data_IF_568678146330
#
_entry.id   IF_568678146330
#
_cell.length_a   1.000
_cell.length_b   1.000
_cell.length_c   1.000
_cell.angle_alpha   90.00
_cell.angle_beta   90.00
_cell.angle_gamma   90.00
#
_symmetry.space_group_name_H-M   'P 1'
#
loop_
_entity.id
_entity.type
_entity.pdbx_description
1 polymer ?
#
# COMPACT_ATOMS: atom_id res chain seq x y z
N UNK A 1 7.81 -20.19 6.83
CA UNK A 1 6.22 -20.17 6.52
C UNK A 1 5.82 -19.03 5.55
N UNK A 2 5.70 -19.60 4.49
CA UNK A 2 4.85 -18.74 3.24
C UNK A 2 3.73 -17.61 3.32
N UNK A 3 3.58 -17.91 4.43
CA UNK A 3 1.92 -16.70 4.45
C UNK A 3 1.98 -16.86 6.07
N UNK A 4 1.56 -15.37 6.41
CA UNK A 4 1.47 -15.19 8.12
C UNK A 4 -0.04 -14.68 7.82
N UNK A 5 -0.52 -15.37 8.62
CA UNK A 5 -1.91 -15.00 8.55
C UNK A 5 -2.77 -13.87 9.72
N UNK A 6 -1.66 -13.66 10.83
CA UNK A 6 -2.07 -12.22 11.79
C UNK A 6 -1.74 -11.32 11.11
N UNK A 7 -0.62 -11.35 10.02
CA UNK A 7 -0.48 -9.68 8.81
C UNK A 7 -1.27 -9.89 7.97
N UNK A 8 -1.77 -11.01 7.46
CA UNK A 8 -3.13 -10.24 6.63
C UNK A 8 -4.18 -10.48 7.19
N UNK A 9 -4.52 -10.57 8.62
CA UNK A 9 -5.84 -10.18 9.66
C UNK A 9 -5.21 -8.32 9.73
N UNK A 10 -4.17 -8.65 10.42
CA UNK A 10 -4.14 -6.92 10.55
C UNK A 10 -4.31 -6.10 9.47
N UNK A 11 -3.72 -6.70 8.56
CA UNK A 11 -4.19 -5.46 6.62
C UNK A 11 -5.14 -5.52 6.55
N UNK A 12 -6.08 -6.15 6.83
CA UNK A 12 -7.55 -6.13 6.66
C UNK A 12 -7.85 -5.14 7.48
N UNK A 13 -7.87 -4.59 8.56
CA UNK A 13 -8.26 -4.36 10.03
C UNK A 13 -7.60 -2.48 9.62
N UNK A 14 -6.01 -2.86 9.05
CA UNK A 14 -5.53 -1.66 8.92
C UNK A 14 -6.67 -0.94 8.13
N UNK A 15 -6.77 -1.22 6.77
CA UNK A 15 -7.54 -0.57 5.44
C UNK A 15 -8.95 0.24 5.84
N UNK A 16 -9.29 -0.43 7.20
CA UNK A 16 -10.65 0.21 7.46
C UNK A 16 -11.92 0.58 6.72
N UNK A 17 -11.93 -0.69 5.95
CA UNK A 17 -13.01 0.09 4.79
C UNK A 17 -14.60 -0.27 5.95
N UNK A 18 -15.50 0.14 5.28
CA UNK A 18 -16.82 0.27 5.76
C UNK A 18 -17.61 -0.73 5.18
N UNK A 19 -17.16 -0.99 4.04
CA UNK A 19 -18.39 -1.90 3.05
C UNK A 19 -17.77 -3.13 2.50
N UNK A 20 -16.80 -2.78 1.55
CA UNK A 20 -16.22 -4.17 1.05
C UNK A 20 -14.35 -3.79 1.12
N UNK A 21 -13.71 -4.79 0.49
CA UNK A 21 -12.90 -4.97 0.14
C UNK A 21 -12.35 -5.99 -1.24
N UNK A 22 -11.86 -5.42 -2.07
CA UNK A 22 -11.76 -5.94 -3.35
C UNK A 22 -10.23 -6.35 -3.40
N UNK A 23 -10.17 -7.75 -3.29
CA UNK A 23 -8.68 -8.44 -3.86
C UNK A 23 -8.73 -8.55 -5.38
N UNK A 24 -7.64 -8.51 -5.35
CA UNK A 24 -7.17 -8.61 -6.88
C UNK A 24 -5.40 -9.84 -7.17
N UNK A 25 -5.40 -10.43 -7.77
CA UNK A 25 -4.65 -11.92 -7.87
C UNK A 25 -4.16 -11.50 -9.02
N UNK A 26 -2.96 -11.25 -9.35
CA UNK A 26 -2.04 -10.66 -10.25
C UNK A 26 -0.97 -11.87 -10.60
N UNK A 27 -0.49 -12.24 -11.46
CA UNK A 27 0.78 -12.85 -12.35
C UNK A 27 0.89 -12.39 -13.47
N UNK A 28 1.86 -12.07 -13.99
CA UNK A 28 2.42 -12.19 -15.69
C UNK A 28 1.68 -13.07 -16.34
N UNK A 29 1.71 -12.72 -17.61
CA UNK A 29 0.58 -13.81 -18.52
C UNK A 29 -0.50 -14.53 -17.97
N UNK A 30 -1.03 -14.29 -17.09
CA UNK A 30 -2.61 -14.54 -16.78
C UNK A 30 -3.38 -13.31 -16.59
N UNK A 31 -4.70 -13.82 -17.33
CA UNK A 31 -5.65 -12.59 -16.77
C UNK A 31 -5.66 -12.59 -15.52
N UNK A 32 -6.58 -11.16 -15.02
CA UNK A 32 -6.76 -10.39 -13.52
C UNK A 32 -7.29 -11.21 -13.07
N UNK A 33 -7.22 -11.93 -11.65
CA UNK A 33 -8.35 -12.45 -11.26
C UNK A 33 -8.75 -11.51 -9.92
N UNK A 34 -10.03 -11.57 -9.34
CA UNK A 34 -10.54 -10.68 -8.65
C UNK A 34 -11.48 -11.51 -7.21
N UNK A 35 -11.75 -11.27 -6.10
CA UNK A 35 -12.82 -11.32 -5.37
C UNK A 35 -12.79 -10.06 -4.43
N UNK A 36 -14.36 -9.74 -3.97
CA UNK A 36 -15.08 -9.09 -3.01
C UNK A 36 -14.84 -9.99 -2.04
N UNK A 37 -14.79 -9.00 -0.19
CA UNK A 37 -15.17 -9.77 0.91
C UNK A 37 -15.77 -8.75 1.33
N UNK A 38 -16.57 -8.93 2.15
CA UNK A 38 -16.95 -8.13 3.77
C UNK A 38 -16.69 -8.94 5.22
N UNK A 39 -16.10 -9.21 5.52
CA UNK A 39 -15.59 -9.73 6.74
C UNK A 39 -13.85 -10.23 6.47
N UNK A 40 -13.05 -10.15 7.70
CA UNK A 40 -11.73 -10.58 8.16
C UNK A 40 -11.55 -12.02 7.36
N UNK A 41 -12.49 -12.71 7.93
CA UNK A 41 -12.45 -14.84 7.52
C UNK A 41 -12.12 -14.81 6.12
N UNK A 42 -13.23 -14.27 5.46
CA UNK A 42 -13.46 -14.25 4.02
C UNK A 42 -12.04 -13.86 3.32
N UNK A 43 -11.49 -12.49 3.90
CA UNK A 43 -9.98 -11.94 3.14
C UNK A 43 -8.99 -12.85 3.53
N UNK A 44 -8.86 -13.49 4.69
CA UNK A 44 -7.84 -13.98 5.25
C UNK A 44 -7.79 -15.37 4.32
N UNK A 45 -9.66 -16.15 4.01
CA UNK A 45 -9.28 -17.65 3.22
C UNK A 45 -8.91 -17.29 2.04
N UNK A 46 -9.34 -15.79 1.42
CA UNK A 46 -9.20 -15.58 0.25
C UNK A 46 -7.85 -15.31 -0.37
N UNK A 47 -6.81 -14.62 0.36
CA UNK A 47 -5.60 -14.54 0.58
C UNK A 47 -5.09 -15.60 0.71
N UNK A 48 -5.18 -16.60 1.62
CA UNK A 48 -4.18 -18.06 1.63
C UNK A 48 -4.60 -18.53 0.49
N UNK A 49 -5.76 -18.74 -0.59
CA UNK A 49 -6.01 -19.55 -1.28
C UNK A 49 -5.60 -19.50 -2.43
N UNK A 50 -4.50 -18.26 -2.35
CA UNK A 50 -3.94 -17.22 -4.13
C UNK A 50 -2.42 -17.42 -3.46
N UNK A 51 -1.79 -17.13 -2.16
CA UNK A 51 -1.12 -16.89 -1.94
C UNK A 51 0.15 -17.85 -2.56
N UNK A 52 1.25 -17.34 -2.98
CA UNK A 52 2.75 -17.86 -3.38
C UNK A 52 2.29 -18.53 -5.22
N UNK A 53 0.44 -18.47 -5.40
CA UNK A 53 -0.15 -18.69 -6.86
C UNK A 53 -0.15 -17.80 -7.91
N UNK A 54 -0.53 -16.34 -6.87
CA UNK A 54 -0.57 -15.19 -7.37
C UNK A 54 0.20 -14.09 -6.43
N UNK A 55 0.97 -12.74 -7.15
CA UNK A 55 0.48 -11.92 -6.06
C UNK A 55 -0.42 -11.29 -5.69
N UNK A 56 -0.94 -11.39 -4.14
CA UNK A 56 -2.30 -11.02 -3.44
C UNK A 56 -2.30 -9.05 -3.41
N UNK A 57 -2.94 -8.69 -3.93
CA UNK A 57 -3.41 -6.91 -3.81
C UNK A 57 -4.71 -6.91 -3.19
N UNK A 58 -4.87 -6.30 -2.25
CA UNK A 58 -6.13 -5.58 -1.67
C UNK A 58 -6.34 -4.05 -2.24
N UNK A 59 -7.61 -3.92 -2.92
CA UNK A 59 -7.72 -1.67 -2.86
C UNK A 59 -7.26 -1.30 -1.49
N UNK A 60 -6.51 -0.03 -1.94
CA UNK A 60 -7.22 0.78 -0.47
C UNK A 60 -7.78 1.95 0.00
N UNK A 61 -8.38 2.09 -1.07
CA UNK A 61 -9.79 2.82 -0.67
C UNK A 61 -10.62 1.81 -0.41
N UNK A 62 -11.96 2.83 0.36
CA UNK A 62 -13.13 1.89 0.91
C UNK A 62 -13.88 2.07 -0.98
N UNK A 63 -14.70 1.41 -0.99
CA UNK A 63 -15.86 0.90 -2.27
C UNK A 63 -17.13 0.59 -1.61
N UNK A 64 -17.86 1.36 -2.77
CA UNK A 64 -19.23 1.12 -2.65
C UNK A 64 -20.17 -0.39 -2.92
N UNK A 65 -21.14 -0.51 -1.98
CA UNK A 65 -21.72 -1.54 -1.83
C UNK A 65 -22.32 -1.90 -3.17
N UNK A 66 -22.44 -3.87 -3.47
CA UNK A 66 -22.93 -4.24 -4.40
C UNK A 66 -22.07 -4.31 -5.80
N UNK A 67 -20.98 -3.76 -5.84
CA UNK A 67 -19.67 -4.19 -6.80
C UNK A 67 -19.81 -5.63 -6.51
N UNK A 68 -19.54 -6.02 -8.17
CA UNK A 68 -19.70 -7.46 -8.88
C UNK A 68 -18.34 -7.24 -9.93
N UNK A 69 -17.77 -6.44 -10.17
CA UNK A 69 -16.28 -6.74 -10.79
C UNK A 69 -15.24 -5.66 -10.23
N UNK A 70 -14.21 -5.26 -10.78
CA UNK A 70 -13.15 -4.81 -10.15
C UNK A 70 -13.71 -3.12 -10.29
N UNK A 71 -13.40 -2.36 -9.34
CA UNK A 71 -13.43 -1.07 -8.72
C UNK A 71 -13.00 -0.36 -9.83
N UNK A 72 -13.79 0.88 -10.36
CA UNK A 72 -12.88 1.95 -11.08
C UNK A 72 -13.33 2.89 -10.47
N UNK A 73 -12.86 4.01 -10.52
CA UNK A 73 -12.53 5.58 -9.89
C UNK A 73 -14.13 5.84 -9.63
N UNK A 74 -15.06 5.69 -10.16
CA UNK A 74 -16.46 6.04 -9.54
C UNK A 74 -17.05 5.36 -8.58
N UNK A 75 -16.68 4.14 -8.04
CA UNK A 75 -16.96 2.75 -7.41
C UNK A 75 -16.37 3.25 -6.15
N UNK A 76 -14.98 4.21 -5.86
CA UNK A 76 -14.24 4.62 -4.93
C UNK A 76 -15.40 5.57 -3.73
N UNK A 77 -15.03 5.13 -2.28
CA UNK A 77 -16.43 5.83 -1.63
C UNK A 77 -15.59 6.79 -0.55
N UNK A 78 -14.49 6.34 -0.30
CA UNK A 78 -13.89 6.29 1.21
C UNK A 78 -12.24 6.90 0.78
N UNK A 79 -11.72 7.68 1.64
CA UNK A 79 -10.48 7.59 1.55
C UNK A 79 -10.35 7.59 3.19
N UNK A 80 -9.60 6.54 3.76
CA UNK A 80 -9.21 6.21 5.31
C UNK A 80 -7.75 6.07 5.47
N UNK A 81 -7.05 6.04 4.07
CA UNK A 81 -5.56 5.40 4.38
C UNK A 81 -5.11 6.23 3.44
N UNK A 82 -3.46 6.37 3.38
CA UNK A 82 -2.78 7.05 2.20
C UNK A 82 -1.32 6.48 2.32
N UNK A 83 -0.96 6.24 1.40
CA UNK A 83 0.53 5.35 1.09
C UNK A 83 1.78 6.47 0.25
N UNK A 84 2.58 5.85 0.68
CA UNK A 84 4.22 6.04 0.04
C UNK A 84 4.74 4.73 -0.27
N UNK A 85 5.02 4.04 -1.54
CA UNK A 85 5.50 2.78 -1.75
C UNK A 85 7.00 2.86 -2.48
N UNK A 86 8.03 2.68 -1.54
CA UNK A 86 9.33 3.49 -1.64
C UNK A 86 9.19 1.44 -2.03
N UNK A 87 10.48 1.55 -3.55
CA UNK A 87 10.32 0.40 -4.38
C UNK A 87 12.51 0.95 -4.59
N UNK A 88 13.51 -0.07 -4.78
CA UNK A 88 14.26 -0.10 -5.29
C UNK A 88 14.40 -0.34 -6.56
N UNK A 89 15.01 1.02 -7.58
CA UNK A 89 15.20 0.92 -8.56
C UNK A 89 16.44 -0.20 -9.32
N UNK A 90 15.09 -0.97 -9.95
CA UNK A 90 15.73 -2.30 -10.79
C UNK A 90 14.98 -2.70 -12.23
N UNK A 91 15.17 -3.65 -12.72
CA UNK A 91 14.85 -4.25 -13.82
C UNK A 91 13.48 -4.38 -13.64
N UNK A 92 12.24 -4.77 -14.22
CA UNK A 92 10.83 -5.09 -14.43
C UNK A 92 10.76 -6.17 -14.19
N UNK A 93 9.80 -6.99 -13.69
CA UNK A 93 9.84 -8.48 -13.27
C UNK A 93 11.00 -8.69 -12.29
N UNK A 94 11.67 -8.28 -11.62
CA UNK A 94 12.87 -9.56 -10.93
C UNK A 94 13.03 -8.86 -9.58
N UNK A 95 13.03 -9.36 -8.67
CA UNK A 95 13.05 -9.31 -7.46
C UNK A 95 13.92 -8.63 -6.52
N UNK A 96 13.87 -7.74 -5.12
CA UNK A 96 15.42 -6.93 -4.96
C UNK A 96 16.05 -8.39 -4.39
N UNK A 97 17.72 -7.84 -4.77
CA UNK A 97 18.61 -7.96 -3.32
C UNK A 97 18.21 -7.92 -2.06
N UNK A 98 18.87 -8.10 -1.46
CA UNK A 98 19.36 -7.58 0.19
C UNK A 98 19.70 -6.40 0.99
N UNK A 99 20.26 -5.91 0.25
CA UNK A 99 20.69 -4.85 -0.25
C UNK A 99 19.69 -3.68 -0.91
N UNK A 100 19.48 -4.19 -1.99
CA UNK A 100 18.07 -2.90 -2.43
C UNK A 100 17.20 -3.10 -1.29
N UNK A 101 16.57 -4.33 -1.09
CA UNK A 101 15.92 -3.95 0.04
C UNK A 101 16.11 -3.33 1.23
N UNK A 102 17.20 -3.60 1.89
CA UNK A 102 18.27 -2.29 3.00
C UNK A 102 17.99 -1.05 2.45
N UNK A 103 18.23 -0.73 1.05
CA UNK A 103 18.04 0.88 1.03
C UNK A 103 16.35 1.45 0.67
N UNK A 104 15.57 0.50 0.64
CA UNK A 104 14.25 1.01 1.07
C UNK A 104 14.02 0.88 1.93
N UNK A 105 14.39 0.06 3.09
CA UNK A 105 13.98 0.40 4.48
C UNK A 105 14.77 1.53 5.14
N UNK A 106 16.07 1.71 5.09
CA UNK A 106 16.47 3.23 5.33
C UNK A 106 16.02 4.61 4.79
N UNK A 107 15.38 4.56 3.50
CA UNK A 107 14.63 5.22 3.29
C UNK A 107 13.28 5.64 3.37
N UNK A 108 12.30 4.31 3.97
CA UNK A 108 11.51 4.44 4.71
C UNK A 108 11.43 5.04 6.10
N UNK A 109 12.53 4.31 6.49
CA UNK A 109 12.83 4.62 8.26
C UNK A 109 13.12 6.81 8.05
N UNK A 110 14.15 7.26 7.44
CA UNK A 110 13.99 8.39 7.43
C UNK A 110 12.84 9.11 6.99
N UNK A 111 12.08 8.87 6.11
CA UNK A 111 10.51 9.42 5.73
C UNK A 111 9.81 9.47 7.10
N UNK A 112 9.34 7.95 7.67
CA UNK A 112 8.80 8.12 8.99
C UNK A 112 9.38 9.36 9.97
N UNK A 113 10.72 9.16 10.41
CA UNK A 113 11.09 10.22 11.43
C UNK A 113 11.09 11.30 10.82
N UNK A 114 10.92 11.56 9.40
CA UNK A 114 11.03 13.18 9.20
C UNK A 114 9.49 13.92 9.33
N UNK A 115 8.24 12.91 9.35
CA UNK A 115 7.02 13.29 9.58
C UNK A 115 6.64 12.93 10.92
N UNK A 116 7.51 12.07 12.02
CA UNK A 116 7.54 12.14 13.56
C UNK A 116 7.72 13.55 14.23
N UNK A 117 8.69 13.82 13.37
CA UNK A 117 9.32 15.58 13.36
C UNK A 117 8.57 16.64 13.30
N UNK A 118 7.39 16.37 12.12
CA UNK A 118 6.74 17.56 11.68
C UNK A 118 5.67 17.42 12.57
N UNK A 119 5.27 16.54 13.71
CA UNK A 119 3.98 16.13 14.54
C UNK A 119 2.96 15.46 13.76
N UNK A 120 3.42 15.18 12.86
CA UNK A 120 2.37 14.31 12.37
C UNK A 120 2.31 12.43 13.01
N UNK A 121 1.25 11.95 12.95
CA UNK A 121 1.68 10.50 13.26
C UNK A 121 2.10 9.56 12.63
N UNK A 122 3.60 8.93 13.43
CA UNK A 122 4.46 8.31 12.31
C UNK A 122 3.46 6.95 11.11
N UNK A 123 3.59 6.76 10.46
CA UNK A 123 3.14 5.86 8.95
C UNK A 123 3.64 4.67 9.72
N UNK A 124 3.22 3.64 9.66
CA UNK A 124 3.65 2.72 9.78
C UNK A 124 4.11 1.67 8.44
N UNK A 125 4.97 1.42 8.45
CA UNK A 125 6.03 0.40 7.88
C UNK A 125 5.68 -1.18 7.67
N UNK A 126 5.45 -1.30 6.33
CA UNK A 126 5.52 -2.67 6.07
C UNK A 126 6.29 -3.17 5.55
N UNK A 127 7.19 -4.49 5.25
CA UNK A 127 8.28 -4.43 3.66
C UNK A 127 7.43 -5.62 2.75
N UNK A 128 7.42 -5.05 1.86
CA UNK A 128 6.10 -5.63 0.36
C UNK A 128 6.12 -6.78 -0.26
N UNK A 129 7.76 -7.52 0.33
CA UNK A 129 8.39 -8.72 -0.05
C UNK A 129 9.38 -7.72 -1.43
N UNK A 130 9.83 -6.72 -1.66
CA UNK A 130 10.49 -6.17 -2.49
C UNK A 130 10.88 -4.21 -2.27
N UNK A 131 10.15 -3.73 -1.47
CA UNK A 131 10.59 -2.45 -1.00
C UNK A 131 9.55 -2.57 0.32
N UNK A 132 8.84 -0.94 0.65
CA UNK A 132 8.34 -0.72 1.46
C UNK A 132 7.46 -0.01 1.54
N UNK A 133 5.83 0.26 2.24
CA UNK A 133 4.73 0.89 2.11
C UNK A 133 4.78 1.34 3.35
N UNK A 134 4.94 2.80 3.22
CA UNK A 134 4.31 3.90 4.38
C UNK A 134 3.30 3.74 4.53
N UNK A 135 2.23 3.63 5.45
CA UNK A 135 0.36 4.01 5.58
C UNK A 135 0.42 4.68 6.81
N UNK A 136 -0.07 5.89 6.27
CA UNK A 136 -0.77 7.39 6.59
C UNK A 136 -2.11 6.69 7.00
N UNK A 137 -2.43 6.59 8.41
CA UNK A 137 -4.08 6.22 9.19
C UNK A 137 -4.48 7.58 8.80
N UNK A 138 -5.74 7.57 8.23
CA UNK A 138 -6.65 9.23 7.98
C UNK A 138 -8.06 8.63 8.92
N UNK A 139 -8.50 9.66 9.50
CA UNK A 139 -10.48 9.34 9.50
C UNK A 139 -10.70 9.95 8.03
N UNK A 140 -11.91 8.66 8.24
CA UNK A 140 -12.33 8.03 7.12
C UNK A 140 -13.20 9.69 6.47
N UNK A 141 -12.44 10.14 5.48
CA UNK A 141 -13.06 11.30 4.39
C UNK A 141 -14.17 10.69 3.78
N UNK A 142 -15.73 10.63 3.38
CA UNK A 142 -16.33 10.10 2.57
C UNK A 142 -16.03 11.39 0.65
N UNK A 143 -15.44 10.28 -0.02
CA UNK A 143 -16.21 10.45 -1.29
C UNK A 143 -16.64 10.67 -1.87
N UNK A 144 -17.45 11.68 -2.78
CA UNK A 144 -18.57 11.68 -3.53
C UNK A 144 -17.89 12.45 -5.24
N UNK A 145 -18.98 12.75 -5.69
CA UNK A 145 -18.71 13.21 -7.26
C UNK A 145 -18.36 14.63 -7.22
N UNK A 146 -18.86 15.39 -6.08
CA UNK A 146 -18.43 16.98 -5.99
C UNK A 146 -17.12 16.96 -5.78
N UNK A 147 -16.52 15.95 -5.01
CA UNK A 147 -15.22 16.40 -4.12
C UNK A 147 -13.95 15.41 -4.62
N UNK A 148 -14.65 14.32 -5.53
CA UNK A 148 -13.45 13.25 -6.17
C UNK A 148 -12.19 13.99 -6.58
N UNK A 149 -12.54 14.59 -7.37
CA UNK A 149 -11.42 15.27 -8.33
C UNK A 149 -9.98 15.73 -7.27
N UNK A 150 -11.23 16.88 -6.35
CA UNK A 150 -10.04 17.39 -5.63
C UNK A 150 -9.51 16.58 -4.64
N UNK A 151 -9.85 14.99 -4.12
CA UNK A 151 -9.29 14.20 -3.27
C UNK A 151 -8.14 13.68 -3.95
N UNK A 152 -8.17 13.36 -5.66
CA UNK A 152 -7.02 12.97 -6.27
C UNK A 152 -6.07 13.85 -6.70
N UNK A 153 -6.52 15.48 -6.95
CA UNK A 153 -4.94 16.04 -6.82
C UNK A 153 -4.30 16.60 -5.60
N UNK A 154 -4.90 15.94 -4.51
CA UNK A 154 -4.46 16.50 -3.22
C UNK A 154 -3.48 15.02 -2.96
N UNK A 155 -3.86 14.19 -3.39
CA UNK A 155 -2.69 12.56 -3.18
C UNK A 155 -2.12 13.37 -4.67
N UNK A 156 -2.46 13.39 -5.36
CA UNK A 156 -1.08 13.51 -6.79
C UNK A 156 -0.22 14.65 -6.01
N UNK A 157 -0.40 15.17 -5.67
CA UNK A 157 0.78 16.62 -4.97
C UNK A 157 1.04 16.32 -4.20
N UNK A 158 0.93 15.41 -2.78
CA UNK A 158 1.19 15.12 -1.92
C UNK A 158 1.94 14.09 -2.30
N UNK A 159 2.19 13.06 -2.98
CA UNK A 159 2.92 12.19 -3.89
C UNK A 159 4.18 12.77 -4.34
N UNK A 160 3.97 13.90 -5.27
CA UNK A 160 4.95 14.88 -5.84
C UNK A 160 5.99 15.68 -4.66
N UNK A 161 5.39 16.18 -4.17
CA UNK A 161 5.90 17.16 -3.02
C UNK A 161 6.71 15.92 -2.35
N UNK A 162 6.33 14.83 -1.61
CA UNK A 162 7.32 13.80 -0.91
C UNK A 162 8.43 13.31 -1.81
N UNK A 163 8.30 13.07 -3.53
CA UNK A 163 9.39 12.77 -4.15
C UNK A 163 10.32 14.02 -4.50
N UNK A 164 9.82 15.40 -4.22
CA UNK A 164 10.68 16.57 -4.67
C UNK A 164 11.88 16.59 -3.34
N UNK A 165 10.52 16.19 -2.11
CA UNK A 165 11.23 16.49 -0.90
C UNK A 165 12.59 15.54 -0.32
N UNK A 166 12.33 14.78 -0.85
CA UNK A 166 13.33 12.84 -0.22
C UNK A 166 13.84 13.16 -1.81
N UNK A 167 14.06 13.48 -2.28
CA UNK A 167 14.90 13.46 -3.60
C UNK A 167 16.24 12.92 -3.68
N UNK A 168 17.40 13.67 -2.87
CA UNK A 168 18.32 12.86 -2.02
C UNK A 168 18.80 12.12 -1.64
N UNK A 169 17.74 11.49 -1.03
CA UNK A 169 18.08 9.82 0.04
C UNK A 169 17.19 9.25 -1.16
N UNK A 170 16.58 9.33 -1.94
CA UNK A 170 16.44 8.32 -2.67
C UNK A 170 17.33 8.35 -3.63
N UNK A 171 17.72 9.51 -4.09
CA UNK A 171 19.14 9.08 -5.43
C UNK A 171 20.21 8.37 -4.35
N UNK A 172 20.46 8.81 -3.39
CA UNK A 172 22.19 7.70 -2.63
C UNK A 172 21.59 6.74 -2.64
N UNK A 173 20.28 6.37 -2.02
CA UNK A 173 19.96 4.49 -1.71
C UNK A 173 18.98 4.47 -3.02
N UNK A 174 19.35 4.54 -4.55
CA UNK A 174 18.48 4.24 -5.40
C UNK A 174 17.59 3.69 -5.48
N UNK A 175 16.46 4.61 -4.63
CA UNK A 175 14.93 4.08 -4.42
C UNK A 175 14.38 5.26 -5.06
N UNK A 176 13.35 5.25 -5.42
CA UNK A 176 12.07 5.73 -5.74
C UNK A 176 10.46 5.82 -4.91
N UNK A 177 9.64 6.61 -5.20
CA UNK A 177 8.03 6.61 -4.41
C UNK A 177 7.44 6.44 -5.81
N UNK A 178 6.88 5.17 -6.13
CA UNK A 178 5.89 4.73 -7.19
C UNK A 178 4.57 6.06 -6.91
N UNK A 179 4.20 5.61 -7.62
CA UNK A 179 2.48 6.38 -8.10
C UNK A 179 1.76 5.71 -7.36
N UNK A 180 0.78 6.12 -7.01
CA UNK A 180 -0.05 5.23 -5.96
C UNK A 180 -1.58 6.42 -5.37
N UNK A 181 -1.56 7.01 -6.37
CA UNK A 181 -2.78 8.19 -6.01
C UNK A 181 -3.96 8.11 -6.48
N UNK A 182 -3.95 7.69 -7.98
CA UNK A 182 -5.62 7.41 -8.12
C UNK A 182 -6.55 6.54 -7.24
N UNK A 183 -7.33 6.74 -7.19
CA UNK A 183 -8.56 5.96 -5.99
C UNK A 183 -8.73 4.65 -6.39
N UNK A 184 -8.60 4.08 -7.45
CA UNK A 184 -8.48 2.59 -7.77
C UNK A 184 -7.57 1.81 -7.03
N UNK A 185 -6.75 2.47 -6.84
CA UNK A 185 -5.52 1.78 -6.43
C UNK A 185 -5.67 0.70 -5.40
N UNK A 186 -4.89 -0.16 -6.03
CA UNK A 186 -4.45 -1.70 -5.33
C UNK A 186 -2.94 -1.91 -4.03
N UNK A 187 -2.77 -2.08 -3.22
CA UNK A 187 -1.14 -2.17 -2.06
C UNK A 187 -1.12 -3.81 -2.18
N UNK A 188 -0.23 -4.88 -2.00
CA UNK A 188 0.12 -5.64 -1.29
C UNK A 188 -0.71 -5.90 -0.06
N UNK A 189 -1.17 -7.21 -0.33
CA UNK A 189 -1.86 -7.86 1.03
C UNK A 189 0.00 -8.36 2.05
N UNK A 190 0.15 -7.68 2.96
CA UNK A 190 0.96 -8.26 3.81
C UNK A 190 0.56 -9.13 4.73
N UNK A 191 1.82 -10.23 5.06
CA UNK A 191 1.98 -11.32 5.22
C UNK A 191 1.59 -12.44 3.93
N UNK A 192 1.89 -12.25 2.73
CA UNK A 192 1.75 -13.19 1.51
C UNK A 192 3.35 -12.89 0.96
N UNK A 193 2.99 -14.19 -0.15
CA UNK A 193 4.61 -14.28 -0.69
C UNK A 193 4.42 -13.27 -1.75
N UNK A 194 5.37 -12.51 -2.00
CA UNK A 194 5.81 -11.33 -2.93
C UNK A 194 6.40 -12.90 -4.07
N UNK A 195 5.41 -12.77 -5.50
CA UNK A 195 6.20 -13.81 -6.44
C UNK A 195 6.10 -13.10 -7.81
N UNK A 196 7.21 -12.11 -7.66
CA UNK A 196 7.61 -11.57 -9.16
C UNK A 196 8.43 -12.31 -9.68
N UNK A 197 9.02 -12.08 -11.16
CA UNK A 197 9.66 -12.71 -11.44
C UNK A 197 10.27 -13.91 -11.46
N UNK A 198 11.53 -14.69 -11.39
CA UNK A 198 12.28 -15.73 -10.95
C UNK A 198 12.93 -15.61 -9.48
N UNK A 199 12.40 -16.64 -9.21
CA UNK A 199 12.97 -16.70 -7.61
C UNK A 199 14.31 -17.73 -7.36
N UNK A 200 15.23 -16.83 -6.84
CA UNK A 200 16.68 -17.20 -7.05
C UNK A 200 17.25 -16.83 -5.63
N UNK A 201 18.24 -17.19 -5.56
CA UNK A 201 19.16 -17.26 -3.91
C UNK A 201 19.62 -15.49 -3.59
N UNK A 202 19.78 -15.16 -5.07
CA UNK A 202 20.52 -13.28 -5.17
C UNK A 202 19.18 -12.98 -5.22
N UNK A 203 18.12 -13.16 -5.31
CA UNK A 203 16.82 -12.40 -5.72
C UNK A 203 15.31 -13.39 -5.22
N UNK A 204 15.27 -13.44 -4.23
CA UNK A 204 14.60 -14.22 -3.66
C UNK A 204 12.88 -13.85 -3.72
N UNK A 205 12.09 -14.55 -3.67
CA UNK A 205 10.93 -14.20 -3.38
C UNK A 205 10.75 -14.37 -2.02
N UNK A 206 10.16 -13.15 -1.11
CA UNK A 206 9.82 -12.94 0.23
C UNK A 206 8.94 -12.57 0.99
N UNK A 207 8.31 -12.83 1.67
CA UNK A 207 7.01 -12.80 2.55
C UNK A 207 6.85 -11.39 3.36
N UNK A 208 6.05 -10.54 2.55
CA UNK A 208 6.01 -9.44 3.27
C UNK A 208 5.31 -9.52 4.72
N UNK A 209 5.77 -8.10 5.56
CA UNK A 209 5.32 -8.29 7.23
C UNK A 209 5.49 -7.04 7.60
N UNK A 210 4.46 -6.60 8.44
CA UNK A 210 4.45 -5.52 9.25
C UNK A 210 6.04 -5.26 10.14
N UNK A 211 6.68 -3.86 9.87
CA UNK A 211 7.87 -4.07 10.70
C UNK A 211 7.63 -2.91 11.51
N UNK A 212 6.76 -2.20 11.97
CA UNK A 212 5.96 -1.69 13.24
C UNK A 212 4.76 -2.80 13.44
N UNK A 213 4.05 -1.92 14.68
CA UNK A 213 3.13 -2.68 15.00
C UNK A 213 1.82 -2.60 14.40
N UNK A 214 0.79 -3.34 13.46
CA UNK A 214 -0.13 -2.56 12.77
C UNK A 214 -1.33 -1.90 13.37
N UNK A 215 -0.79 -0.78 14.84
CA UNK A 215 -1.95 -0.14 15.41
C UNK A 215 -2.46 0.69 14.77
N UNK A 216 -4.06 1.26 14.38
CA UNK A 216 -3.86 2.07 13.39
C UNK A 216 -4.18 3.07 14.46
N UNK A 217 -3.96 4.42 13.99
CA UNK A 217 -3.64 5.56 14.63
C UNK A 217 -4.43 6.69 13.48
N UNK A 218 -5.30 7.10 13.90
CA UNK A 218 -5.42 8.18 12.60
C UNK A 218 -5.17 9.71 13.13
N UNK A 219 -4.70 10.04 12.13
CA UNK A 219 -3.98 11.45 11.86
C UNK A 219 -5.14 12.40 11.43
N UNK A 220 -5.96 13.45 12.18
CA UNK A 220 -6.77 14.62 11.39
C UNK A 220 -5.78 15.06 11.06
N UNK A 221 -4.65 15.86 11.73
CA UNK A 221 -4.04 17.36 11.60
C UNK A 221 -3.36 16.68 9.57
N UNK A 222 -3.02 15.20 9.54
CA UNK A 222 -2.74 15.03 8.52
C UNK A 222 -3.66 15.21 7.05
N UNK A 223 -4.92 14.58 7.31
CA UNK A 223 -5.66 14.70 6.69
C UNK A 223 -5.93 15.74 6.23
N UNK A 224 -5.97 16.94 7.20
CA UNK A 224 -6.19 17.98 7.22
C UNK A 224 -5.08 19.13 5.93
N UNK A 225 -4.65 19.09 6.18
CA UNK A 225 -3.37 19.44 5.47
C UNK A 225 -2.63 18.78 3.93
N UNK A 226 -3.39 17.74 4.23
CA UNK A 226 -3.22 16.95 2.80
C UNK A 226 -4.31 17.48 1.62
N UNK A 227 -5.52 16.99 1.98
CA UNK A 227 -6.30 18.13 1.41
C UNK A 227 -6.57 19.85 1.25
N UNK A 228 -5.42 20.17 1.79
CA UNK A 228 -5.41 21.29 1.58
C UNK A 228 -4.35 21.88 0.99
N UNK A 229 -3.14 20.70 0.64
CA UNK A 229 -2.24 20.59 -0.11
C UNK A 229 -1.28 21.37 0.86
N UNK A 230 -0.82 21.45 1.62
CA UNK A 230 -0.13 21.50 2.80
C UNK A 230 1.22 21.03 3.41
N UNK A 231 1.42 19.84 2.50
CA UNK A 231 2.01 18.25 2.94
C UNK A 231 3.04 18.01 1.84
#
# INVERSE_FOLDING_TARGET
>A
MNFNEKDVRAFYRLLNHKFLTELRFLKRGHFPAFSIVKSEDEFAKKCKAWNGKRNVYAGLRDRREGLKRCANFGDIVGLQIVTLDIDPIREPETPSRDQELKNALDVAEFIRNWFSKKGYVPPIRAMTGNGVCLYFCTPYYEIRDKNREKVIRALEKFEQNCREKFKKILKEKNCQIDRMFDLPRIAKVIGTMSVKGENTKERPWRLSYFIDEPKRIEDKKFLQNLLKGKI
#
